data_IF_155939955200
#
_entry.id   IF_155939955200
#
_cell.length_a   1.000
_cell.length_b   1.000
_cell.length_c   1.000
_cell.angle_alpha   90.00
_cell.angle_beta   90.00
_cell.angle_gamma   90.00
#
_symmetry.space_group_name_H-M   'P 1'
#
loop_
_entity.id
_entity.type
_entity.pdbx_description
1 polymer ?
#
# COMPACT_ATOMS: atom_id res chain seq x y z
N UNK A 1 0.02 0.69 -31.96
CA UNK A 1 0.63 1.38 -30.28
C UNK A 1 -0.42 0.81 -29.69
N UNK A 2 -1.42 0.90 -30.19
CA UNK A 2 -2.81 1.14 -28.96
C UNK A 2 -3.13 -0.67 -28.29
N UNK A 3 -2.54 -1.59 -29.50
CA UNK A 3 -2.35 -2.84 -28.82
C UNK A 3 -1.81 -3.11 -27.70
N UNK A 4 -0.46 -2.67 -28.33
CA UNK A 4 0.54 -2.84 -26.81
C UNK A 4 0.51 -2.24 -25.53
N UNK A 5 -0.24 -1.27 -25.42
CA UNK A 5 -0.61 -0.04 -24.70
C UNK A 5 -1.84 -0.87 -23.84
N UNK A 6 -2.79 -1.36 -24.52
CA UNK A 6 -3.55 -2.76 -24.14
C UNK A 6 -3.51 -3.65 -23.20
N UNK A 7 -2.21 -4.34 -23.95
CA UNK A 7 -2.03 -5.40 -22.62
C UNK A 7 -1.31 -5.36 -21.61
N UNK A 8 0.03 -3.94 -21.94
CA UNK A 8 -0.07 -3.24 -20.90
C UNK A 8 -0.84 -3.06 -19.34
N UNK A 9 -2.09 -2.46 -20.02
CA UNK A 9 -3.30 -1.92 -19.15
C UNK A 9 -3.77 -3.27 -18.66
N UNK A 10 -4.12 -4.21 -19.52
CA UNK A 10 -4.70 -5.44 -18.99
C UNK A 10 -3.54 -6.19 -17.73
N UNK A 11 -2.48 -5.98 -17.93
CA UNK A 11 -1.10 -6.58 -16.78
C UNK A 11 -1.74 -6.53 -15.75
N UNK A 12 -1.08 -4.45 -15.42
CA UNK A 12 -1.17 -3.76 -14.80
C UNK A 12 -2.27 -4.21 -14.27
N UNK A 13 -3.81 -3.70 -14.45
CA UNK A 13 -5.19 -4.17 -14.12
C UNK A 13 -5.57 -5.40 -13.00
N UNK A 14 -4.95 -6.63 -14.06
CA UNK A 14 -4.73 -8.12 -12.77
C UNK A 14 -4.25 -8.02 -11.86
N UNK A 15 -3.33 -7.01 -11.59
CA UNK A 15 -2.56 -6.99 -10.17
C UNK A 15 -3.45 -6.10 -9.42
N UNK A 16 -4.44 -5.06 -9.82
CA UNK A 16 -4.96 -4.16 -8.95
C UNK A 16 -6.41 -4.91 -8.12
N UNK A 17 -6.50 -4.53 -7.09
CA UNK A 17 -7.78 -4.89 -6.84
C UNK A 17 -9.36 -4.37 -7.52
N UNK A 18 -9.10 -4.10 -8.49
CA UNK A 18 -10.35 -3.63 -9.55
C UNK A 18 -10.66 -4.98 -10.15
N UNK A 19 -9.49 -5.72 -10.24
CA UNK A 19 -9.58 -7.02 -11.04
C UNK A 19 -10.67 -8.03 -10.08
N UNK A 20 -10.73 -7.77 -9.03
CA UNK A 20 -11.78 -8.22 -8.11
C UNK A 20 -13.44 -8.07 -8.39
N UNK A 21 -13.60 -7.00 -9.28
CA UNK A 21 -15.50 -6.80 -9.74
C UNK A 21 -16.15 -6.02 -8.74
N UNK A 22 -15.83 -6.05 -7.58
CA UNK A 22 -16.88 -5.47 -6.47
C UNK A 22 -17.27 -3.66 -6.32
N UNK A 23 -16.40 -2.83 -7.17
CA UNK A 23 -16.74 -1.83 -6.63
C UNK A 23 -16.92 -0.98 -8.04
N UNK A 24 -17.49 -0.10 -8.22
CA UNK A 24 -18.07 0.79 -9.45
C UNK A 24 -17.41 2.40 -9.02
N UNK A 25 -16.53 2.61 -9.34
CA UNK A 25 -15.67 4.13 -9.52
C UNK A 25 -16.08 4.98 -10.08
N UNK A 26 -17.36 4.89 -10.85
CA UNK A 26 -17.75 5.41 -11.74
C UNK A 26 -18.54 5.75 -11.26
N UNK A 27 -19.46 5.46 -10.59
CA UNK A 27 -21.00 5.69 -10.07
C UNK A 27 -21.41 6.01 -8.30
N UNK A 28 -21.98 6.63 -7.70
CA UNK A 28 -22.85 7.51 -8.68
C UNK A 28 -22.01 9.01 -9.27
N UNK A 29 -22.21 9.79 -10.04
CA UNK A 29 -21.97 10.81 -10.61
C UNK A 29 -21.58 11.91 -9.43
N UNK A 30 -20.72 12.98 -9.73
CA UNK A 30 -20.69 14.11 -8.97
C UNK A 30 -19.95 13.68 -7.25
N UNK A 31 -19.96 12.43 -7.13
CA UNK A 31 -19.83 11.99 -5.75
C UNK A 31 -18.34 11.79 -4.90
N UNK A 32 -17.59 12.99 -4.12
CA UNK A 32 -16.66 12.98 -4.05
C UNK A 32 -15.56 11.81 -3.51
N UNK A 33 -16.54 11.15 -3.02
CA UNK A 33 -15.94 9.96 -1.73
C UNK A 33 -15.67 10.23 -0.88
N UNK A 34 -14.36 10.24 0.07
CA UNK A 34 -13.98 10.85 1.65
C UNK A 34 -13.52 12.18 1.29
N UNK A 35 -12.77 11.67 0.06
CA UNK A 35 -11.48 12.75 0.33
C UNK A 35 -11.81 14.05 -0.93
N UNK A 36 -12.25 13.27 -1.89
CA UNK A 36 -12.50 14.61 -3.08
C UNK A 36 -10.84 14.81 -3.92
N UNK A 37 -11.49 15.34 -5.16
CA UNK A 37 -10.09 15.34 -6.58
C UNK A 37 -9.21 16.28 -6.12
N UNK A 38 -9.30 17.21 -4.97
CA UNK A 38 -8.25 18.09 -4.87
C UNK A 38 -7.69 17.84 -3.59
N UNK A 39 -7.56 16.49 -2.86
CA UNK A 39 -7.25 16.06 -2.09
C UNK A 39 -5.86 15.45 -2.49
N UNK A 40 -4.36 16.07 -0.87
CA UNK A 40 -3.32 15.29 -1.77
C UNK A 40 -3.43 13.73 -1.89
N UNK A 41 -4.46 13.12 -0.85
CA UNK A 41 -4.63 11.37 -0.39
C UNK A 41 -5.07 10.95 -2.15
N UNK A 42 -5.86 11.61 -2.89
CA UNK A 42 -5.77 11.58 -4.40
C UNK A 42 -4.45 11.12 -5.11
N UNK A 43 -3.69 12.92 -5.18
CA UNK A 43 -2.33 12.73 -5.85
C UNK A 43 -1.27 11.31 -5.36
N UNK A 44 -0.84 11.39 -3.64
CA UNK A 44 -0.19 10.53 -3.81
C UNK A 44 -0.58 8.82 -4.45
N UNK A 45 -2.19 8.70 -4.14
CA UNK A 45 -2.71 7.12 -4.51
C UNK A 45 -2.57 6.67 -5.83
N UNK A 46 -2.86 8.14 -6.96
CA UNK A 46 -2.79 7.76 -7.81
C UNK A 46 -2.29 7.85 -9.16
N UNK A 47 -0.82 7.15 -8.35
CA UNK A 47 0.29 6.65 -9.60
C UNK A 47 0.21 5.33 -9.22
N UNK A 48 -0.01 4.31 -10.26
CA UNK A 48 0.37 2.92 -9.93
C UNK A 48 1.56 2.21 -9.20
N UNK A 49 2.29 3.02 -10.26
CA UNK A 49 3.66 2.51 -9.87
C UNK A 49 4.38 2.69 -8.38
N UNK A 50 4.20 3.91 -7.95
CA UNK A 50 4.89 4.55 -6.74
C UNK A 50 3.96 3.80 -5.97
N UNK A 51 2.77 3.62 -5.92
CA UNK A 51 1.43 2.43 -5.28
C UNK A 51 1.57 1.34 -4.72
N UNK A 52 2.44 0.53 -5.91
CA UNK A 52 2.88 -0.66 -5.80
C UNK A 52 4.42 -0.68 -4.98
N UNK A 53 5.09 0.14 -5.30
CA UNK A 53 6.39 -0.11 -4.90
C UNK A 53 6.17 0.34 -3.35
N UNK A 54 5.63 1.51 -2.60
CA UNK A 54 4.91 1.54 -1.03
C UNK A 54 4.65 0.91 -0.77
N UNK A 55 3.39 0.30 -1.44
CA UNK A 55 2.80 -1.41 -0.78
C UNK A 55 3.67 -2.37 -0.43
N UNK A 56 4.47 -2.53 -1.51
CA UNK A 56 5.39 -3.29 -1.18
C UNK A 56 6.00 -3.37 0.26
N UNK A 57 7.00 -2.49 0.00
CA UNK A 57 7.94 -1.83 1.30
C UNK A 57 6.86 -1.82 2.48
N UNK A 58 5.73 -1.19 2.27
CA UNK A 58 4.65 -1.07 3.70
C UNK A 58 4.77 -2.53 4.27
N UNK A 59 4.21 -3.75 2.93
CA UNK A 59 4.17 -5.02 3.69
C UNK A 59 5.68 -6.01 4.07
N UNK A 60 6.47 -5.28 4.22
CA UNK A 60 7.88 -6.02 4.46
C UNK A 60 8.30 -5.25 6.37
N UNK A 61 7.73 -3.55 6.14
CA UNK A 61 7.60 -3.38 7.20
C UNK A 61 6.53 -4.01 8.64
N UNK A 62 5.15 -3.99 7.97
CA UNK A 62 4.48 -4.43 8.52
C UNK A 62 5.05 -5.91 9.11
N UNK A 63 5.20 -6.78 8.61
CA UNK A 63 5.85 -8.12 9.16
C UNK A 63 7.03 -7.74 10.52
N UNK A 64 7.86 -7.06 10.69
CA UNK A 64 8.09 -7.00 11.59
C UNK A 64 8.09 -6.65 13.25
N UNK A 65 6.21 -6.61 13.52
CA UNK A 65 5.85 -6.40 14.33
C UNK A 65 5.52 -7.30 14.34
N UNK A 66 5.68 -8.17 15.97
CA UNK A 66 5.28 -9.79 15.72
C UNK A 66 3.53 -10.25 16.21
N UNK A 67 2.92 -8.87 16.76
CA UNK A 67 1.33 -9.10 17.05
C UNK A 67 0.63 -9.22 15.74
N UNK A 68 1.16 -8.17 15.07
CA UNK A 68 0.24 -7.48 13.76
C UNK A 68 0.73 -9.08 12.89
N UNK A 69 2.24 -9.63 12.82
CA UNK A 69 2.24 -10.69 11.90
C UNK A 69 1.68 -11.66 12.57
N UNK A 70 1.34 -11.89 13.62
CA UNK A 70 0.61 -13.15 14.44
C UNK A 70 -0.97 -13.26 13.84
N UNK A 71 -1.60 -12.65 13.64
CA UNK A 71 -2.59 -12.36 13.09
C UNK A 71 -2.67 -11.92 11.71
N UNK A 72 -1.79 -11.49 11.03
CA UNK A 72 -1.49 -12.39 9.54
C UNK A 72 -1.25 -13.69 9.23
N UNK A 73 -0.78 -14.54 10.15
CA UNK A 73 -0.18 -15.67 9.75
C UNK A 73 -1.20 -16.39 10.60
N UNK A 74 -2.23 -16.30 11.46
CA UNK A 74 -2.97 -16.65 11.40
C UNK A 74 -3.95 -17.08 11.16
N UNK A 75 -4.71 -15.79 10.72
CA UNK A 75 -5.94 -15.61 10.05
C UNK A 75 -5.81 -15.11 7.94
N UNK A 76 -4.25 -15.21 7.70
CA UNK A 76 -5.12 -15.20 6.09
C UNK A 76 -4.18 -15.97 4.97
N UNK A 77 -4.76 -16.15 4.00
CA UNK A 77 -4.46 -17.60 3.23
C UNK A 77 -3.47 -17.09 2.50
N UNK A 78 -2.06 -15.93 2.69
CA UNK A 78 -1.00 -15.33 2.42
C UNK A 78 -0.28 -16.45 1.91
N UNK A 79 0.05 -17.46 2.47
CA UNK A 79 1.01 -19.15 1.91
C UNK A 79 0.27 -19.27 0.75
N UNK A 80 -0.94 -19.53 0.43
CA UNK A 80 -1.49 -20.05 -0.92
C UNK A 80 -1.25 -19.03 -1.74
N UNK A 81 -1.94 -17.99 -1.21
CA UNK A 81 -3.04 -16.97 -2.26
C UNK A 81 -2.52 -15.54 -1.72
N UNK A 82 -0.43 -15.21 -2.09
CA UNK A 82 -0.24 -13.71 -1.55
C UNK A 82 -0.82 -12.97 -3.05
N UNK A 83 -1.23 -12.97 -4.06
CA UNK A 83 -1.28 -12.37 -4.77
C UNK A 83 -3.01 -12.14 -4.76
N UNK A 84 -3.71 -12.42 -4.58
CA UNK A 84 -5.46 -12.47 -3.60
C UNK A 84 -5.31 -11.50 -2.89
N UNK A 85 -4.28 -11.74 -1.79
CA UNK A 85 -4.05 -10.96 -0.34
C UNK A 85 -3.35 -9.16 -0.98
N UNK A 86 -3.05 -9.27 -1.75
CA UNK A 86 -2.12 -7.77 -2.66
C UNK A 86 -4.01 -7.08 -3.35
N UNK A 87 -4.15 -7.90 -3.95
CA UNK A 87 -5.08 -7.68 -4.68
C UNK A 87 -6.18 -6.86 -3.76
N UNK A 88 -6.58 -7.78 -2.73
CA UNK A 88 -7.89 -7.18 -1.77
C UNK A 88 -7.39 -6.50 -0.57
N UNK A 89 -6.17 -6.33 -0.11
CA UNK A 89 -5.90 -4.87 0.25
C UNK A 89 -5.40 -3.85 -0.57
N UNK A 90 -5.04 -3.93 -1.89
CA UNK A 90 -5.46 -3.11 -2.92
C UNK A 90 -7.09 -2.29 -3.45
N UNK A 91 -7.61 -3.42 -3.40
CA UNK A 91 -9.38 -2.98 -3.49
C UNK A 91 -9.78 -2.24 -2.34
N UNK A 92 -9.00 -2.69 -0.75
CA UNK A 92 -9.39 -1.73 0.27
C UNK A 92 -8.88 -0.32 0.09
N UNK A 93 -7.86 -0.07 -0.31
CA UNK A 93 -6.61 1.21 -0.54
C UNK A 93 -7.91 2.47 -1.69
N UNK A 94 -7.49 1.44 -2.83
CA UNK A 94 -8.47 1.86 -4.33
C UNK A 94 -9.94 2.71 -3.72
N UNK A 95 -10.81 1.54 -2.66
CA UNK A 95 -11.86 2.48 -2.70
C UNK A 95 -12.21 2.69 -1.83
N UNK A 96 -11.73 2.82 -0.48
CA UNK A 96 -11.53 3.91 0.80
C UNK A 96 -10.93 5.63 0.02
N UNK A 97 -9.94 5.46 -0.94
CA UNK A 97 -9.30 6.41 -1.26
C UNK A 97 -10.59 7.09 -2.52
N UNK A 98 -10.95 6.21 -3.94
CA UNK A 98 -11.45 6.94 -4.83
C UNK A 98 -12.88 6.66 -5.25
N UNK A 99 -13.13 5.42 -4.12
CA UNK A 99 -14.60 5.18 -4.32
C UNK A 99 -15.62 6.01 -3.62
N UNK A 100 -17.13 5.50 -3.91
CA UNK A 100 -17.88 6.73 -3.56
C UNK A 100 -18.04 6.94 -2.32
N UNK A 101 -18.67 7.49 -1.59
CA UNK A 101 -19.05 7.52 0.29
C UNK A 101 -19.07 6.43 0.71
N UNK A 102 -20.38 6.21 0.20
CA UNK A 102 -21.06 4.67 -0.04
C UNK A 102 -20.39 3.69 0.08
N UNK A 103 -19.64 3.38 -1.10
CA UNK A 103 -18.90 2.03 -1.42
C UNK A 103 -17.45 2.40 0.18
N UNK A 104 -16.86 3.37 0.36
CA UNK A 104 -15.39 3.35 1.39
C UNK A 104 -16.12 3.10 2.56
N UNK A 105 -17.26 3.65 3.20
CA UNK A 105 -18.41 3.57 4.09
C UNK A 105 -18.44 1.76 4.38
N UNK A 106 -18.63 1.02 3.56
CA UNK A 106 -19.22 -0.13 3.31
C UNK A 106 -17.70 -0.89 3.43
N UNK A 107 -16.84 -0.50 2.96
CA UNK A 107 -15.28 -1.47 2.70
C UNK A 107 -14.21 -1.04 4.22
N UNK A 108 -14.80 -0.21 4.76
CA UNK A 108 -14.38 0.55 6.09
C UNK A 108 -15.31 -0.50 7.22
N UNK A 109 -16.35 -0.28 7.27
CA UNK A 109 -17.02 -1.26 8.23
C UNK A 109 -16.49 -3.24 8.23
N UNK A 110 -16.35 -3.29 6.94
CA UNK A 110 -16.32 -4.55 6.24
C UNK A 110 -15.28 -5.14 7.04
N UNK A 111 -14.20 -4.44 6.89
CA UNK A 111 -12.82 -4.59 7.37
C UNK A 111 -12.89 -4.31 9.09
N UNK A 112 -13.23 -3.33 9.50
CA UNK A 112 -13.74 -3.05 11.14
C UNK A 112 -14.44 -4.58 11.61
N UNK A 113 -15.45 -4.78 11.28
CA UNK A 113 -16.12 -6.07 11.11
C UNK A 113 -15.15 -7.85 11.21
N UNK A 114 -14.49 -7.98 9.99
CA UNK A 114 -13.32 -8.53 9.87
C UNK A 114 -12.05 -8.70 11.46
N UNK A 115 -11.96 -7.46 11.55
CA UNK A 115 -10.79 -7.23 12.82
C UNK A 115 -11.26 -7.91 13.70
N UNK A 116 -12.58 -7.64 14.33
CA UNK A 116 -13.50 -8.25 15.79
C UNK A 116 -13.19 -9.45 15.42
N UNK A 117 -12.97 -10.04 14.78
CA UNK A 117 -13.07 -11.69 14.52
C UNK A 117 -11.67 -12.04 14.27
N UNK A 118 -10.46 -11.83 14.26
CA UNK A 118 -9.24 -11.92 13.96
C UNK A 118 -8.80 -12.02 15.52
N UNK A 119 -8.10 -12.56 16.12
CA UNK A 119 -7.86 -12.65 17.58
C UNK A 119 -6.96 -13.98 18.10
N UNK A 120 -6.43 -13.92 19.20
CA UNK A 120 -5.21 -15.05 19.09
C UNK A 120 -4.07 -14.97 19.61
N UNK A 121 -3.21 -16.27 19.99
CA UNK A 121 -2.08 -16.12 20.62
C UNK A 121 -0.77 -15.86 19.96
N UNK A 122 0.21 -15.17 20.11
CA UNK A 122 1.56 -14.72 19.38
C UNK A 122 2.48 -15.84 20.12
N UNK A 123 3.36 -16.37 19.36
CA UNK A 123 4.36 -17.66 19.75
C UNK A 123 4.97 -17.45 20.64
N UNK A 124 5.24 -15.48 21.62
CA UNK A 124 5.29 -15.39 22.58
C UNK A 124 4.93 -15.36 23.73
N UNK A 125 3.56 -15.98 23.66
CA UNK A 125 2.70 -16.13 24.71
C UNK A 125 1.67 -14.48 24.66
N UNK A 126 1.77 -13.47 24.19
CA UNK A 126 1.18 -12.28 24.28
C UNK A 126 -0.38 -12.58 23.45
N UNK A 127 -1.35 -11.92 24.14
CA UNK A 127 -2.49 -11.84 23.10
C UNK A 127 -2.49 -10.97 22.20
N UNK A 128 -3.11 -11.01 21.07
CA UNK A 128 -3.53 -9.80 19.62
C UNK A 128 -5.56 -9.76 19.31
N UNK A 129 -5.18 -9.03 18.93
CA UNK A 129 -6.59 -8.60 18.13
C UNK A 129 -5.98 -7.69 17.03
N UNK A 130 -6.48 -7.84 16.07
CA UNK A 130 -6.36 -7.04 14.75
C UNK A 130 -7.24 -5.72 14.75
N UNK A 131 -8.42 -5.42 15.93
CA UNK A 131 -9.13 -4.38 16.82
C UNK A 131 -8.18 -3.77 17.41
N UNK A 132 -7.24 -4.27 17.56
CA UNK A 132 -6.12 -3.64 18.77
C UNK A 132 -6.13 -1.95 18.20
N UNK A 133 -6.10 -0.92 18.55
CA UNK A 133 -5.73 0.51 18.50
C UNK A 133 -4.59 0.65 17.70
N UNK A 134 -3.89 0.37 18.70
CA UNK A 134 -2.28 0.74 18.28
C UNK A 134 -1.75 -0.34 17.53
N UNK A 135 -1.90 -1.59 17.14
CA UNK A 135 -1.84 -2.47 15.83
C UNK A 135 -2.33 -1.81 14.96
N UNK A 136 -3.95 -1.78 14.61
CA UNK A 136 -4.19 -0.57 13.53
C UNK A 136 -3.35 1.07 13.48
N UNK A 137 -2.65 1.51 14.21
CA UNK A 137 -1.90 2.56 13.92
C UNK A 137 -0.62 1.88 13.39
N UNK A 138 -0.21 1.32 13.89
CA UNK A 138 1.27 0.65 13.19
C UNK A 138 0.81 0.60 11.76
N UNK A 139 -0.11 -0.81 11.66
CA UNK A 139 -0.38 -1.18 10.04
C UNK A 139 -0.59 0.05 9.04
N UNK A 140 -1.45 1.38 9.60
CA UNK A 140 -1.73 2.59 8.95
C UNK A 140 -0.07 3.02 8.63
N UNK A 141 0.78 3.64 9.45
CA UNK A 141 1.81 4.39 9.90
C UNK A 141 2.65 3.85 8.43
N UNK A 142 2.95 2.43 8.77
CA UNK A 142 3.31 1.27 8.25
C UNK A 142 3.31 1.58 6.54
N UNK A 143 1.80 1.74 6.13
CA UNK A 143 0.95 1.87 4.83
C UNK A 143 1.68 3.67 3.99
N UNK A 144 1.17 4.49 4.94
CA UNK A 144 1.22 5.44 4.59
C UNK A 144 2.07 6.39 4.58
N UNK A 145 3.52 5.93 5.02
CA UNK A 145 4.51 6.13 5.48
C UNK A 145 5.41 6.05 4.04
N UNK A 146 5.22 4.48 3.48
CA UNK A 146 5.82 4.11 2.59
C UNK A 146 5.18 4.29 1.26
N UNK A 147 3.52 4.52 1.50
CA UNK A 147 3.25 5.55 -0.17
C UNK A 147 3.49 6.56 -0.48
N UNK A 148 3.37 7.71 0.86
CA UNK A 148 4.17 8.91 0.44
C UNK A 148 5.63 8.82 -0.08
N UNK A 149 6.60 8.34 0.99
CA UNK A 149 8.11 7.74 0.44
C UNK A 149 7.81 7.95 -1.17
N UNK A 150 7.10 6.83 -1.66
CA UNK A 150 7.37 6.28 -2.65
C UNK A 150 6.86 7.13 -3.54
N UNK A 151 6.07 8.20 -3.20
CA UNK A 151 5.32 9.12 -4.13
C UNK A 151 6.23 10.20 -4.94
N UNK A 152 7.10 10.61 -3.28
CA UNK A 152 7.84 11.81 -3.17
C UNK A 152 9.32 10.99 -4.50
N UNK A 153 9.44 9.62 -3.83
CA UNK A 153 10.66 9.79 -4.95
C UNK A 153 10.83 9.21 -6.36
N UNK A 154 9.61 8.67 -6.51
CA UNK A 154 9.21 8.46 -8.27
C UNK A 154 7.93 8.71 -9.41
N UNK A 155 7.40 10.17 -8.31
CA UNK A 155 6.23 10.81 -8.75
C UNK A 155 6.45 12.45 -9.01
N UNK A 156 6.73 12.64 -7.99
CA UNK A 156 6.62 13.97 -7.80
C UNK A 156 7.54 14.64 -6.23
N UNK A 157 9.00 14.57 -6.38
CA UNK A 157 10.09 15.03 -5.31
C UNK A 157 9.98 16.48 -4.57
N UNK A 158 8.61 16.77 -5.38
CA UNK A 158 8.99 18.81 -5.08
C UNK A 158 7.58 18.88 -4.17
N UNK A 159 6.74 17.64 -3.94
CA UNK A 159 5.71 17.97 -3.17
C UNK A 159 6.05 18.41 -2.12
N UNK A 160 5.09 19.86 -1.70
CA UNK A 160 5.37 20.41 -0.52
C UNK A 160 5.86 19.78 0.82
N UNK A 161 6.27 20.26 1.52
CA UNK A 161 6.00 20.14 3.25
C UNK A 161 4.82 20.08 3.58
N UNK A 162 4.31 21.05 3.44
CA UNK A 162 2.66 21.48 3.57
C UNK A 162 1.58 20.75 3.27
N UNK A 163 1.94 20.08 1.70
CA UNK A 163 1.16 18.91 1.45
C UNK A 163 1.14 17.37 1.72
N UNK A 164 2.52 17.09 2.20
CA UNK A 164 2.94 15.99 2.78
C UNK A 164 2.76 15.61 4.35
N UNK A 165 2.76 17.12 5.00
CA UNK A 165 1.54 16.98 6.07
C UNK A 165 0.21 17.06 6.30
N UNK A 166 -0.33 17.25 5.31
CA UNK A 166 -1.81 17.13 4.72
C UNK A 166 -2.00 16.17 4.25
N UNK A 167 -1.41 14.98 3.56
CA UNK A 167 -1.62 13.81 3.11
C UNK A 167 -1.90 13.23 4.52
N UNK A 168 -1.25 12.95 5.35
CA UNK A 168 -0.78 12.10 6.60
C UNK A 168 -2.42 12.39 7.75
N UNK A 169 -2.88 13.84 7.59
CA UNK A 169 -3.95 14.55 7.99
C UNK A 169 -5.34 13.47 7.09
N UNK A 170 -5.04 14.37 6.10
CA UNK A 170 -6.29 13.71 5.47
C UNK A 170 -6.32 12.06 5.59
N UNK A 171 -5.74 11.07 5.28
CA UNK A 171 -5.67 9.97 5.14
C UNK A 171 -5.78 9.17 6.39
N UNK A 172 -5.57 9.88 7.73
CA UNK A 172 -5.67 8.82 9.33
C UNK A 172 -7.51 8.86 9.65
N UNK A 173 -7.84 9.82 8.73
CA UNK A 173 -9.40 9.33 9.04
C UNK A 173 -10.01 7.75 8.50
N UNK A 174 -9.18 7.24 7.62
CA UNK A 174 -9.51 6.01 7.49
C UNK A 174 -9.13 5.08 8.51
N UNK A 175 -7.92 4.93 8.99
CA UNK A 175 -7.24 4.50 10.00
C UNK A 175 -8.13 4.58 11.20
N UNK A 176 -8.74 6.16 11.65
CA UNK A 176 -9.19 6.48 12.77
C UNK A 176 -11.12 5.21 12.85
N UNK A 177 -11.58 5.62 11.87
CA UNK A 177 -12.57 5.11 11.37
C UNK A 177 -12.70 3.53 11.01
N UNK A 178 -11.61 2.96 11.41
CA UNK A 178 -11.01 1.42 11.59
C UNK A 178 -11.38 1.09 13.07
N UNK A 179 -10.99 2.32 13.90
CA UNK A 179 -10.72 1.87 15.30
C UNK A 179 -8.85 2.62 15.83
N UNK A 180 -8.56 2.71 15.05
CA UNK A 180 -6.78 3.17 15.11
C UNK A 180 -6.98 4.56 16.65
N UNK A 181 -6.37 4.45 17.09
CA UNK A 181 -6.00 6.05 17.98
C UNK A 181 -4.51 6.66 17.89
N UNK A 182 -4.58 8.16 17.87
CA UNK A 182 -3.40 8.75 18.43
C UNK A 182 -2.72 8.60 17.17
N UNK A 183 -3.42 8.57 15.41
CA UNK A 183 -3.05 8.52 14.65
C UNK A 183 -1.88 9.79 14.27
N UNK A 184 -0.68 9.66 13.71
CA UNK A 184 0.13 10.38 13.64
C UNK A 184 -0.26 11.24 12.23
N UNK A 185 -0.54 12.46 12.65
CA UNK A 185 -1.24 13.36 11.05
C UNK A 185 0.17 14.65 10.61
N UNK A 186 1.45 14.47 10.71
CA UNK A 186 2.52 15.14 10.12
C UNK A 186 3.81 13.92 10.06
N UNK A 187 4.60 14.54 9.32
CA UNK A 187 6.21 14.05 8.75
C UNK A 187 6.66 14.21 10.49
N UNK A 188 6.42 15.09 11.23
CA UNK A 188 7.53 15.01 12.57
C UNK A 188 6.79 13.40 13.26
N UNK A 189 5.44 13.71 13.10
CA UNK A 189 4.94 12.25 14.35
C UNK A 189 4.88 11.28 13.68
N UNK A 190 4.97 11.26 12.42
CA UNK A 190 5.40 9.90 11.60
C UNK A 190 6.65 8.89 12.23
N UNK A 191 7.47 9.89 12.03
CA UNK A 191 8.94 10.21 12.31
C UNK A 191 9.46 9.56 13.75
N UNK A 192 8.61 10.48 14.45
CA UNK A 192 8.64 10.11 15.81
C UNK A 192 7.53 8.55 16.44
N UNK A 193 6.91 8.54 15.77
CA UNK A 193 6.64 7.08 15.86
C UNK A 193 7.10 5.93 15.26
N UNK A 194 7.66 6.15 14.37
CA UNK A 194 8.46 5.11 13.76
C UNK A 194 10.19 4.98 14.89
N UNK A 195 10.62 6.06 15.49
CA UNK A 195 11.16 5.57 16.30
C UNK A 195 10.69 5.05 17.82
N UNK A 196 9.35 5.50 18.20
CA UNK A 196 9.12 5.26 19.45
C UNK A 196 8.44 3.60 19.71
N UNK A 197 7.88 2.82 18.16
CA UNK A 197 7.22 1.63 17.48
C UNK A 197 9.13 0.62 17.65
N UNK A 198 10.05 1.20 17.31
CA UNK A 198 11.23 0.14 16.85
C UNK A 198 11.62 -0.73 17.90
N UNK A 199 11.54 -0.65 19.25
CA UNK A 199 12.01 -1.85 20.16
C UNK A 199 11.04 -2.76 20.22
N UNK A 200 9.78 -2.88 19.89
CA UNK A 200 8.84 -4.03 19.95
C UNK A 200 9.04 -4.30 18.54
N UNK A 201 9.67 -3.79 17.55
CA UNK A 201 9.89 -4.89 16.42
C UNK A 201 10.96 -5.55 16.38
N UNK A 202 10.60 -7.11 16.04
CA UNK A 202 11.21 -8.19 15.64
C UNK A 202 11.30 -8.90 14.19
N UNK A 203 12.95 -9.15 13.63
CA UNK A 203 12.45 -10.13 12.60
C UNK A 203 12.93 -11.52 13.20
N UNK A 204 11.89 -12.43 13.44
CA UNK A 204 11.77 -13.80 13.68
C UNK A 204 11.82 -14.73 12.12
N UNK A 205 11.20 -16.08 12.24
CA UNK A 205 11.47 -16.71 11.38
C UNK A 205 10.44 -16.46 10.46
N UNK A 206 9.02 -16.31 10.82
CA UNK A 206 7.36 -15.96 10.55
C UNK A 206 7.80 -14.50 9.73
N UNK A 207 8.83 -13.65 9.98
CA UNK A 207 8.79 -12.59 9.59
C UNK A 207 9.59 -12.90 7.59
N UNK A 208 10.55 -13.77 8.11
CA UNK A 208 11.58 -14.35 7.25
C UNK A 208 10.84 -14.76 6.18
N UNK A 209 9.80 -15.68 6.32
CA UNK A 209 8.82 -16.41 5.45
C UNK A 209 7.58 -15.56 4.39
N UNK A 210 7.29 -14.91 5.24
CA UNK A 210 6.73 -13.41 4.76
C UNK A 210 7.35 -12.60 3.66
N UNK A 211 8.60 -12.30 3.77
CA UNK A 211 9.21 -11.72 3.22
C UNK A 211 9.50 -12.72 2.12
N UNK A 212 9.83 -14.34 2.07
CA UNK A 212 10.45 -14.52 1.33
C UNK A 212 9.18 -14.77 0.29
N UNK A 213 7.83 -15.05 0.88
CA UNK A 213 6.71 -15.42 0.30
C UNK A 213 6.38 -14.14 -0.77
N UNK A 214 6.59 -13.05 -0.49
CA UNK A 214 6.32 -11.40 -0.62
C UNK A 214 7.43 -11.48 -2.33
N UNK A 215 8.40 -11.95 -1.76
CA UNK A 215 9.47 -11.70 -3.16
C UNK A 215 9.66 -12.92 -4.30
N UNK A 216 8.76 -13.85 -3.95
CA UNK A 216 8.69 -14.98 -4.64
C UNK A 216 7.54 -15.18 -5.36
N UNK A 217 6.35 -13.65 -4.96
CA UNK A 217 5.17 -13.95 -5.20
C UNK A 217 5.28 -14.28 -7.24
N UNK A 218 4.43 -14.60 -7.48
CA UNK A 218 4.22 -15.07 -9.08
C UNK A 218 3.42 -14.04 -9.90
N UNK A 219 4.18 -13.66 -10.74
CA UNK A 219 4.26 -12.40 -11.80
C UNK A 219 3.26 -13.18 -12.89
N UNK A 220 1.66 -12.06 -13.11
CA UNK A 220 0.53 -12.42 -13.73
C UNK A 220 0.99 -13.17 -15.21
N UNK A 221 2.27 -12.88 -15.43
CA UNK A 221 2.67 -13.47 -16.92
C UNK A 221 4.51 -13.41 -16.32
N UNK A 222 4.57 -14.29 -17.96
CA UNK A 222 5.85 -14.64 -17.96
C UNK A 222 6.71 -13.01 -18.37
N UNK A 223 5.95 -12.53 -19.25
CA UNK A 223 6.17 -11.09 -19.72
C UNK A 223 6.38 -10.11 -18.52
N UNK A 224 5.34 -9.77 -17.72
CA UNK A 224 5.57 -9.27 -16.66
C UNK A 224 6.48 -9.42 -15.08
N UNK A 225 6.99 -10.88 -15.35
CA UNK A 225 8.53 -10.82 -14.00
C UNK A 225 9.24 -10.22 -14.28
N UNK A 226 10.18 -9.84 -15.50
CA UNK A 226 11.18 -8.57 -14.95
C UNK A 226 10.74 -7.67 -14.38
N UNK A 227 9.02 -6.94 -14.65
CA UNK A 227 8.96 -6.05 -13.76
C UNK A 227 8.77 -6.21 -13.01
N UNK A 228 8.18 -6.94 -12.06
CA UNK A 228 7.69 -7.63 -10.55
C UNK A 228 8.82 -7.54 -10.35
N UNK A 229 9.72 -8.35 -10.35
CA UNK A 229 11.16 -8.23 -9.96
C UNK A 229 11.62 -6.86 -9.42
N UNK A 230 11.67 -5.94 -10.23
CA UNK A 230 11.86 -4.77 -10.35
C UNK A 230 11.17 -4.13 -9.31
N UNK A 231 9.91 -4.05 -9.36
CA UNK A 231 9.21 -3.36 -8.25
C UNK A 231 9.21 -3.94 -7.07
N UNK A 232 9.50 -5.50 -6.36
CA UNK A 232 10.40 -5.89 -5.32
C UNK A 232 11.17 -5.03 -5.06
N UNK A 233 12.02 -5.15 -5.94
CA UNK A 233 14.12 -4.86 -5.43
C UNK A 233 13.62 -2.77 -5.57
N UNK A 234 12.77 -2.33 -6.17
CA UNK A 234 12.75 -1.01 -5.39
C UNK A 234 11.68 -0.81 -3.80
N UNK A 235 11.01 -1.75 -3.84
CA UNK A 235 10.51 -2.13 -2.32
C UNK A 235 11.38 -2.08 -1.44
N UNK A 236 12.23 -3.30 -1.46
CA UNK A 236 13.48 -3.07 -0.70
C UNK A 236 14.04 -1.59 -0.88
N UNK A 237 14.50 -1.03 -1.68
CA UNK A 237 15.13 0.29 -1.88
C UNK A 237 14.41 1.43 -1.26
N UNK A 238 13.29 1.68 -0.66
CA UNK A 238 12.36 2.12 -0.13
C UNK A 238 12.21 1.74 1.11
N UNK A 239 12.58 0.64 1.89
CA UNK A 239 12.53 0.81 3.51
C UNK A 239 13.84 1.74 3.93
N UNK A 240 13.08 2.09 5.13
CA UNK A 240 14.30 2.83 5.95
C UNK A 240 15.30 1.85 6.49
N UNK A 241 16.52 2.28 6.98
CA UNK A 241 18.00 1.50 6.35
C UNK A 241 17.85 0.89 7.67
N UNK A 242 17.36 0.54 8.97
CA UNK A 242 17.28 0.39 10.13
C UNK A 242 16.27 -1.02 9.57
N UNK A 243 15.27 -0.70 9.03
CA UNK A 243 14.32 -1.84 8.61
C UNK A 243 14.49 -2.93 7.72
N UNK A 244 15.56 -2.74 6.46
CA UNK A 244 16.47 -3.16 5.99
C UNK A 244 17.31 -4.32 6.31
N UNK A 245 18.09 -3.54 7.58
CA UNK A 245 19.15 -4.05 8.09
C UNK A 245 18.57 -5.45 9.34
N UNK A 246 17.94 -4.97 9.85
CA UNK A 246 16.34 -5.84 10.37
C UNK A 246 16.33 -7.11 9.69
N UNK A 247 15.81 -6.84 8.03
CA UNK A 247 14.96 -7.57 7.45
C UNK A 247 16.49 -9.00 6.32
N UNK A 248 17.83 -8.44 7.17
CA UNK A 248 18.78 -8.82 6.38
C UNK A 248 18.72 -8.83 4.49
N UNK A 249 17.86 -7.05 4.37
CA UNK A 249 17.92 -7.07 2.60
C UNK A 249 19.13 -5.62 1.95
N UNK A 250 20.10 -5.14 2.54
CA UNK A 250 20.29 -4.52 2.65
C UNK A 250 20.78 -4.39 1.43
N UNK A 251 20.55 -3.10 0.25
CA UNK A 251 20.92 -3.48 -1.26
C UNK A 251 22.21 -1.67 -1.04
N UNK A 252 23.06 -2.64 -2.37
CA UNK A 252 24.67 -1.79 -2.07
C UNK A 252 24.42 -0.21 -2.72
N UNK A 253 24.56 0.84 -2.94
CA UNK A 253 24.72 2.20 -2.97
C UNK A 253 24.47 2.07 -4.74
N UNK A 254 25.01 1.18 -5.53
CA UNK A 254 25.55 1.14 -6.73
C UNK A 254 23.52 0.19 -6.73
N UNK A 255 23.47 -0.95 -6.40
CA UNK A 255 22.09 -1.29 -6.60
C UNK A 255 20.97 -0.59 -6.67
N UNK A 256 20.96 0.08 -5.57
CA UNK A 256 20.05 1.34 -5.26
C UNK A 256 19.97 2.71 -6.49
N UNK A 257 21.31 2.95 -7.12
CA UNK A 257 21.13 3.67 -7.94
C UNK A 257 20.88 3.15 -9.59
N UNK A 258 20.98 1.81 -9.83
CA UNK A 258 20.26 1.24 -10.80
C UNK A 258 18.95 1.01 -10.56
N UNK A 259 18.48 0.36 -9.94
CA UNK A 259 17.09 -0.09 -9.30
C UNK A 259 16.36 1.62 -9.81
N UNK A 260 16.63 2.57 -8.88
CA UNK A 260 15.97 3.97 -9.37
C UNK A 260 16.22 4.40 -10.38
N UNK A 261 16.87 4.36 -11.33
CA UNK A 261 17.30 5.03 -12.68
C UNK A 261 16.60 3.96 -13.80
N UNK A 262 16.26 2.56 -13.14
CA UNK A 262 15.34 1.51 -13.89
C UNK A 262 13.36 2.08 -13.59
N UNK A 263 13.41 2.13 -12.43
CA UNK A 263 11.68 2.59 -12.24
C UNK A 263 11.86 3.48 -13.00
N UNK A 264 12.34 4.88 -13.24
CA UNK A 264 12.23 6.28 -13.45
C UNK A 264 12.46 6.46 -15.16
N UNK A 265 13.13 5.11 -15.40
CA UNK A 265 12.85 5.01 -17.01
C UNK A 265 11.21 4.04 -17.05
N UNK A 266 10.91 3.00 -16.84
CA UNK A 266 9.48 2.59 -16.81
C UNK A 266 8.33 2.74 -16.35
N UNK A 267 8.58 4.11 -15.04
CA UNK A 267 7.53 4.20 -14.60
C UNK A 267 6.46 5.01 -15.92
N UNK A 268 7.15 6.17 -16.39
CA UNK A 268 6.48 6.76 -17.74
C UNK A 268 5.31 5.74 -18.76
N UNK A 269 6.15 4.47 -18.89
CA UNK A 269 5.17 3.96 -20.22
C UNK A 269 3.74 3.40 -19.79
N UNK A 270 3.90 2.88 -18.12
CA UNK A 270 3.08 2.07 -17.07
C UNK A 270 1.97 3.66 -17.13
N UNK A 271 2.12 4.68 -17.25
CA UNK A 271 1.38 5.87 -16.85
C UNK A 271 0.78 6.31 -18.01
N UNK A 272 1.77 6.23 -19.29
CA UNK A 272 1.01 6.23 -20.30
C UNK A 272 -0.31 5.17 -21.14
N UNK A 273 0.45 3.86 -20.40
CA UNK A 273 -0.13 2.79 -20.66
C UNK A 273 -1.57 2.55 -20.02
N UNK A 274 -2.14 2.65 -18.54
CA UNK A 274 -2.80 2.87 -17.37
C UNK A 274 -4.01 4.11 -17.84
N UNK A 275 -5.29 3.81 -18.42
CA UNK A 275 -6.17 5.21 -18.89
C UNK A 275 -7.21 4.44 -18.21
N UNK A 276 -7.48 3.47 -17.82
CA UNK A 276 -8.58 2.67 -16.44
C UNK A 276 -8.28 2.78 -15.38
N UNK A 277 -7.30 3.14 -14.83
CA UNK A 277 -7.10 2.73 -13.20
C UNK A 277 -7.89 3.71 -12.12
N UNK A 278 -8.24 3.35 -11.16
CA UNK A 278 -8.53 3.91 -10.24
C UNK A 278 -9.00 5.41 -10.04
N UNK A 279 -8.01 6.16 -10.24
CA UNK A 279 -8.16 7.90 -10.25
C UNK A 279 -9.05 7.83 -11.63
N UNK A 280 -8.42 7.35 -12.74
CA UNK A 280 -8.94 7.95 -13.57
C UNK A 280 -11.05 7.77 -13.91
N UNK A 281 -11.00 6.15 -13.33
CA UNK A 281 -12.66 6.14 -12.57
C UNK A 281 -13.40 7.20 -12.05
N UNK A 282 -12.07 7.34 -11.52
CA UNK A 282 -12.63 8.36 -10.15
C UNK A 282 -12.72 9.82 -10.57
N UNK A 283 -11.91 10.34 -11.30
CA UNK A 283 -11.81 11.55 -12.34
C UNK A 283 -13.08 11.62 -13.01
N UNK A 284 -13.76 10.57 -14.07
CA UNK A 284 -14.52 10.41 -14.76
C UNK A 284 -16.00 10.20 -14.00
N UNK A 285 -15.94 10.11 -12.59
CA UNK A 285 -17.30 10.08 -12.16
C UNK A 285 -17.15 11.46 -11.34
N UNK A 286 -16.00 12.06 -11.42
CA UNK A 286 -16.39 13.57 -10.83
C UNK A 286 -16.59 14.44 -11.90
N UNK A 287 -16.60 13.97 -13.61
CA UNK A 287 -16.41 15.15 -14.75
C UNK A 287 -15.52 15.68 -14.79
N UNK A 288 -13.98 15.38 -14.15
CA UNK A 288 -13.01 15.85 -14.53
C UNK A 288 -11.98 15.38 -16.02
N UNK A 289 -10.97 15.94 -16.27
CA UNK A 289 -10.40 15.29 -17.51
C UNK A 289 -9.24 14.00 -17.01
N UNK A 290 -9.23 12.95 -17.77
CA UNK A 290 -8.35 11.66 -17.56
C UNK A 290 -7.15 11.46 -18.15
#
# INVERSE_FOLDING_TARGET
MEFIRSRIETQVMSLTGLSLGKLDLENPKGDPGLFGPDSVSWQVHGDFSSMLIGGISALMLQALHPLALAGVWDHSNFREDMLGRLRRTGQFISGTTFGSRRDADWLIEKVRTIHLQVTGTAPDGRPYAASDPDLLTWVHVAEVSNFLAAHLRYRNPHLSAADQDRYYDEIALVAERLGARDVPRSRQEIADYLERIRPQLLCDDRSREVLRRLLNAPAPSRLAKPFGGLMMQAGIDLLPDWASDMLGVRQSPLQRTLIRASVNRSAPMLRWAVRNGSVHRAKRRMGLPT
#
